data_IF_197712177702
#
_entry.id   IF_197712177702
#
_cell.length_a   1.000
_cell.length_b   1.000
_cell.length_c   1.000
_cell.angle_alpha   90.00
_cell.angle_beta   90.00
_cell.angle_gamma   90.00
#
_symmetry.space_group_name_H-M   'P 1'
#
loop_
_entity.id
_entity.type
_entity.pdbx_description
1 polymer ?
#
# COMPACT_ATOMS: atom_id res chain seq x y z
N UNK A 1 -12.23 -15.19 6.06
CA UNK A 1 -13.74 -14.51 5.83
C UNK A 1 -13.66 -13.57 4.50
N UNK A 2 -14.91 -13.91 4.07
CA UNK A 2 -15.81 -13.41 3.12
C UNK A 2 -16.29 -11.99 2.83
N UNK A 3 -16.02 -11.08 1.99
CA UNK A 3 -16.34 -9.88 2.23
C UNK A 3 -17.77 -9.51 1.43
N UNK A 4 -19.34 -9.46 2.22
CA UNK A 4 -20.03 -9.58 1.10
C UNK A 4 -20.45 -8.00 1.51
N UNK A 5 -21.00 -7.41 -0.07
CA UNK A 5 -21.57 -6.18 -0.51
C UNK A 5 -22.92 -6.39 0.04
N UNK A 6 -23.85 -5.58 1.07
CA UNK A 6 -25.04 -5.79 1.38
C UNK A 6 -26.19 -4.65 1.04
N UNK A 7 -26.77 -4.56 0.38
CA UNK A 7 -27.66 -3.56 0.23
C UNK A 7 -28.96 -3.81 0.84
N UNK A 8 -29.65 -3.15 1.30
CA UNK A 8 -30.19 -2.87 2.38
C UNK A 8 -30.64 -1.81 3.46
N UNK A 9 -31.73 -0.97 3.01
CA UNK A 9 -31.93 0.61 3.42
C UNK A 9 -32.29 0.50 5.61
N UNK A 10 -32.67 -0.83 5.72
CA UNK A 10 -32.53 -1.03 7.31
C UNK A 10 -31.07 -1.88 7.77
N UNK A 11 -30.37 -1.76 7.01
CA UNK A 11 -28.75 -2.20 7.47
C UNK A 11 -28.15 -2.06 9.02
N UNK A 12 -28.74 -0.58 9.45
CA UNK A 12 -28.42 -0.21 10.74
C UNK A 12 -29.69 -0.29 11.89
N UNK A 13 -30.68 -0.91 11.22
CA UNK A 13 -31.65 -1.10 12.45
C UNK A 13 -30.86 -2.30 13.49
N UNK A 14 -31.64 -2.50 14.87
CA UNK A 14 -31.22 -3.18 15.80
C UNK A 14 -31.05 -4.82 15.26
N UNK A 15 -32.30 -4.99 14.24
CA UNK A 15 -32.33 -6.77 14.20
C UNK A 15 -31.34 -6.77 13.05
N UNK A 16 -31.06 -5.97 12.08
CA UNK A 16 -30.25 -5.98 10.94
C UNK A 16 -28.42 -6.18 11.68
N UNK A 17 -28.47 -5.60 12.68
CA UNK A 17 -27.05 -4.95 13.10
C UNK A 17 -26.82 -6.29 14.10
N UNK A 18 -27.61 -7.17 14.53
CA UNK A 18 -27.78 -8.57 15.27
C UNK A 18 -27.48 -9.85 13.61
N UNK A 19 -28.23 -9.17 12.56
CA UNK A 19 -27.66 -10.22 11.33
C UNK A 19 -26.11 -10.10 10.91
N UNK A 20 -25.80 -8.95 11.07
CA UNK A 20 -24.39 -9.09 10.71
C UNK A 20 -23.44 -9.48 11.78
N UNK A 21 -24.00 -9.52 13.07
CA UNK A 21 -22.76 -10.14 13.98
C UNK A 21 -22.75 -12.04 13.26
N UNK A 22 -24.14 -12.01 13.55
CA UNK A 22 -24.21 -13.65 12.80
C UNK A 22 -23.90 -14.11 12.00
N UNK A 23 -23.77 -13.35 11.08
CA UNK A 23 -22.86 -13.44 9.65
C UNK A 23 -21.63 -13.75 10.02
N UNK A 24 -21.08 -12.63 10.49
CA UNK A 24 -19.60 -12.60 10.94
C UNK A 24 -18.82 -13.40 11.88
N UNK A 25 -19.77 -14.18 12.63
CA UNK A 25 -19.81 -15.19 13.72
C UNK A 25 -20.16 -16.37 12.45
N UNK A 26 -20.11 -16.51 11.49
CA UNK A 26 -19.82 -17.82 10.25
C UNK A 26 -19.20 -17.34 9.15
N UNK A 27 -18.26 -16.43 9.33
CA UNK A 27 -17.07 -15.94 8.51
C UNK A 27 -17.59 -14.77 7.15
N UNK A 28 -18.21 -14.03 7.22
CA UNK A 28 -18.73 -13.47 5.98
C UNK A 28 -19.06 -11.91 6.96
N UNK A 29 -18.50 -10.82 6.49
CA UNK A 29 -18.16 -9.98 6.56
C UNK A 29 -19.24 -8.72 5.98
N UNK A 30 -20.53 -8.52 6.19
CA UNK A 30 -21.64 -7.64 5.64
C UNK A 30 -21.17 -6.17 5.64
N UNK A 31 -20.89 -5.34 4.53
CA UNK A 31 -20.71 -4.06 4.24
C UNK A 31 -21.82 -3.25 3.70
N UNK A 32 -22.68 -2.96 4.93
CA UNK A 32 -24.10 -2.32 4.58
C UNK A 32 -24.23 -1.08 3.88
N UNK A 33 -24.71 -0.79 3.14
CA UNK A 33 -25.59 0.62 2.10
C UNK A 33 -26.62 0.31 1.88
N UNK A 34 -27.38 1.83 2.19
CA UNK A 34 -29.23 1.65 2.39
C UNK A 34 -29.43 1.79 0.64
N UNK A 35 -28.52 1.85 0.06
CA UNK A 35 -29.49 2.16 -1.99
C UNK A 35 -28.40 1.76 -2.34
N UNK A 36 -29.19 1.50 -3.88
CA UNK A 36 -28.28 0.68 -4.61
C UNK A 36 -26.91 1.66 -5.57
N UNK A 37 -27.33 3.47 -5.27
CA UNK A 37 -26.35 3.94 -5.74
C UNK A 37 -24.88 3.95 -5.16
N UNK A 38 -25.12 4.01 -3.64
CA UNK A 38 -23.74 4.10 -2.92
C UNK A 38 -23.14 2.68 -2.73
N UNK A 39 -24.09 1.52 -2.60
CA UNK A 39 -23.80 0.13 -3.01
C UNK A 39 -22.88 -0.27 -3.91
N UNK A 40 -23.23 0.12 -5.09
CA UNK A 40 -22.86 -0.04 -6.67
C UNK A 40 -21.60 0.61 -6.95
N UNK A 41 -21.88 2.03 -6.51
CA UNK A 41 -19.82 3.09 -6.20
C UNK A 41 -19.41 2.68 -5.41
N UNK A 42 -19.94 1.66 -4.21
CA UNK A 42 -18.33 1.13 -3.61
C UNK A 42 -17.99 0.14 -4.53
N UNK A 43 -18.55 -1.12 -4.77
CA UNK A 43 -18.97 -1.87 -5.52
C UNK A 43 -17.45 -1.50 -6.56
N UNK A 44 -17.50 -0.77 -7.47
CA UNK A 44 -17.14 -0.24 -8.57
C UNK A 44 -15.89 0.27 -8.30
N UNK A 45 -15.43 1.20 -6.89
CA UNK A 45 -14.36 1.57 -6.60
C UNK A 45 -13.48 0.14 -6.33
N UNK A 46 -14.21 -0.49 -5.64
CA UNK A 46 -13.37 -2.00 -4.62
C UNK A 46 -13.97 -3.19 -5.48
N UNK A 47 -13.59 -3.32 -6.34
CA UNK A 47 -14.50 -4.47 -7.49
C UNK A 47 -13.83 -5.93 -6.60
N UNK A 48 -12.30 -6.09 -6.37
CA UNK A 48 -11.32 -6.99 -5.69
C UNK A 48 -12.06 -7.29 -4.31
N UNK A 49 -12.63 -6.54 -3.84
CA UNK A 49 -12.68 -6.16 -2.10
C UNK A 49 -14.03 -7.61 -1.95
N UNK A 50 -15.02 -7.20 -2.78
CA UNK A 50 -16.00 -8.46 -2.29
C UNK A 50 -16.35 -9.55 -2.63
N UNK A 51 -16.81 -10.79 -2.45
CA UNK A 51 -16.77 -11.96 -2.81
C UNK A 51 -18.33 -12.48 -3.27
N UNK A 52 -19.00 -11.91 -2.99
CA UNK A 52 -20.42 -12.18 -2.71
C UNK A 52 -21.62 -10.74 -2.70
N UNK A 53 -22.44 -10.62 -2.97
CA UNK A 53 -23.89 -9.59 -3.02
C UNK A 53 -24.32 -10.08 -2.17
N UNK A 54 -25.22 -9.45 -1.34
CA UNK A 54 -26.61 -9.60 -0.84
C UNK A 54 -27.30 -8.37 -1.16
N UNK A 55 -28.79 -8.61 -1.45
CA UNK A 55 -29.35 -7.97 -1.96
C UNK A 55 -30.93 -7.72 -0.92
N UNK A 56 -31.53 -6.90 -0.42
CA UNK A 56 -32.92 -7.04 0.12
C UNK A 56 -33.90 -6.98 -1.06
N UNK A 57 -35.15 -7.08 -0.71
CA UNK A 57 -35.93 -7.58 -1.81
C UNK A 57 -36.34 -5.98 -2.22
N UNK A 58 -36.28 -4.63 -1.08
CA UNK A 58 -36.92 -3.86 -1.38
C UNK A 58 -35.56 -2.84 -0.96
N UNK A 59 -35.07 -1.73 -1.39
CA UNK A 59 -34.44 -0.75 -1.13
C UNK A 59 -33.90 0.47 -1.74
N UNK A 60 -33.97 1.44 -1.14
CA UNK A 60 -33.32 2.73 -1.94
C UNK A 60 -32.63 2.72 -3.63
N UNK A 61 -33.08 3.54 -4.66
CA UNK A 61 -32.28 3.13 -5.56
C UNK A 61 -30.88 4.58 -5.39
N UNK A 62 -31.69 5.69 -5.11
CA UNK A 62 -30.54 6.66 -4.72
C UNK A 62 -30.10 7.39 -2.91
N UNK A 63 -29.37 7.45 -2.83
CA UNK A 63 -28.40 8.49 -1.93
C UNK A 63 -29.61 9.40 -1.59
N UNK A 64 -29.78 9.23 -0.19
CA UNK A 64 -31.15 10.42 0.67
C UNK A 64 -32.42 10.42 0.01
N UNK A 65 -33.02 8.92 -0.65
CA UNK A 65 -34.55 8.66 -1.05
C UNK A 65 -35.05 8.95 0.37
N UNK A 66 -36.44 9.19 0.52
CA UNK A 66 -37.46 9.50 1.73
C UNK A 66 -37.96 7.68 2.04
N UNK A 67 -37.94 7.47 3.18
CA UNK A 67 -38.30 5.91 3.18
C UNK A 67 -39.95 5.59 3.13
N UNK A 68 -40.02 4.69 2.94
CA UNK A 68 -41.73 4.24 2.18
C UNK A 68 -41.97 4.65 1.02
N UNK A 69 -40.45 4.59 0.32
CA UNK A 69 -40.52 5.01 -1.21
C UNK A 69 -39.85 4.14 -1.99
N UNK A 70 -39.71 3.00 -1.28
CA UNK A 70 -38.81 1.82 -1.69
C UNK A 70 -39.70 0.90 -2.54
N UNK A 71 -39.12 0.48 -3.96
CA UNK A 71 -39.58 -0.51 -4.79
C UNK A 71 -39.45 -1.56 -5.60
N UNK A 72 -39.47 -2.32 -6.29
CA UNK A 72 -38.49 -3.22 -6.91
C UNK A 72 -37.67 -2.68 -8.05
N UNK A 73 -37.41 -1.14 -8.58
CA UNK A 73 -36.52 -0.67 -9.57
C UNK A 73 -35.60 -0.98 -9.02
N UNK A 74 -34.98 -0.92 -7.56
CA UNK A 74 -33.41 -0.98 -7.12
C UNK A 74 -32.90 -2.14 -7.22
N UNK A 75 -33.70 -3.16 -7.04
CA UNK A 75 -33.37 -4.90 -7.75
C UNK A 75 -33.52 -5.06 -8.86
N UNK A 76 -34.11 -4.24 -9.70
CA UNK A 76 -33.77 -4.25 -11.39
C UNK A 76 -32.66 -3.75 -11.89
N UNK A 77 -32.22 -2.34 -11.24
CA UNK A 77 -31.13 -2.19 -11.55
C UNK A 77 -30.12 -2.86 -10.69
N UNK A 78 -30.03 -2.97 -10.04
CA UNK A 78 -28.66 -4.38 -9.09
C UNK A 78 -28.13 -5.31 -10.25
N UNK A 79 -29.71 -6.08 -10.25
CA UNK A 79 -29.76 -7.13 -11.64
C UNK A 79 -28.72 -7.25 -12.89
N UNK A 80 -29.15 -5.57 -13.38
CA UNK A 80 -28.40 -5.15 -14.57
C UNK A 80 -27.25 -4.89 -14.49
N UNK A 81 -26.63 -4.45 -13.55
CA UNK A 81 -25.61 -4.12 -13.03
C UNK A 81 -24.53 -4.99 -12.53
N UNK A 82 -24.99 -6.04 -12.17
CA UNK A 82 -24.55 -7.23 -11.95
C UNK A 82 -23.87 -8.05 -13.11
N UNK A 83 -25.36 -7.71 -14.29
CA UNK A 83 -25.05 -8.46 -15.72
C UNK A 83 -23.87 -7.42 -16.19
N UNK A 84 -24.17 -6.61 -16.03
CA UNK A 84 -22.91 -5.76 -16.90
C UNK A 84 -21.46 -6.15 -16.18
N UNK A 85 -20.90 -5.94 -14.82
CA UNK A 85 -20.11 -6.62 -14.07
C UNK A 85 -19.18 -8.29 -14.66
N UNK A 86 -19.85 -8.96 -15.03
CA UNK A 86 -19.65 -10.09 -15.63
C UNK A 86 -18.81 -10.47 -16.14
N UNK A 87 -18.51 -9.39 -17.53
CA UNK A 87 -17.27 -8.99 -17.87
C UNK A 87 -16.01 -9.38 -17.05
N UNK A 88 -15.95 -8.25 -16.24
CA UNK A 88 -14.75 -8.06 -15.27
C UNK A 88 -14.61 -8.77 -14.02
N UNK A 89 -15.99 -9.41 -13.51
CA UNK A 89 -15.87 -10.16 -11.93
C UNK A 89 -17.11 -10.66 -12.05
N UNK A 90 -17.16 -12.17 -11.70
CA UNK A 90 -18.84 -12.93 -11.38
C UNK A 90 -19.02 -12.90 -10.44
N UNK A 91 -19.92 -12.03 -9.73
CA UNK A 91 -20.23 -12.13 -8.16
C UNK A 91 -21.25 -13.22 -8.43
N UNK A 92 -21.49 -14.08 -6.86
CA UNK A 92 -22.71 -14.86 -6.38
C UNK A 92 -22.95 -14.00 -5.86
N UNK A 93 -24.68 -13.33 -5.92
CA UNK A 93 -25.41 -12.57 -5.52
C UNK A 93 -26.84 -13.42 -4.74
N UNK A 94 -27.51 -12.95 -3.81
CA UNK A 94 -28.34 -13.45 -3.11
C UNK A 94 -29.51 -12.56 -2.82
N UNK A 95 -30.70 -12.72 -2.16
CA UNK A 95 -32.09 -11.64 -2.37
C UNK A 95 -32.31 -12.76 -0.80
N UNK A 96 -32.70 -11.72 0.06
CA UNK A 96 -32.91 -11.76 1.44
C UNK A 96 -33.94 -10.58 1.54
N UNK A 97 -35.11 -11.48 2.00
CA UNK A 97 -36.19 -10.58 1.98
C UNK A 97 -37.16 -11.23 3.15
N UNK A 98 -38.63 -10.32 3.62
CA UNK A 98 -39.32 -10.60 4.74
C UNK A 98 -40.69 -10.76 3.72
N UNK A 99 -40.76 -10.50 2.55
CA UNK A 99 -42.02 -10.24 1.58
C UNK A 99 -42.37 -11.62 0.84
N UNK A 100 -43.07 -12.09 1.11
CA UNK A 100 -43.68 -13.52 0.33
C UNK A 100 -43.48 -13.40 -1.11
N UNK A 101 -43.79 -12.45 -1.75
CA UNK A 101 -43.60 -12.66 -3.27
C UNK A 101 -42.01 -12.27 -3.58
N UNK A 102 -41.10 -12.14 -3.10
CA UNK A 102 -39.78 -12.70 -3.35
C UNK A 102 -39.56 -14.08 -2.70
N UNK A 103 -39.75 -14.57 -1.88
CA UNK A 103 -39.41 -15.57 -1.12
C UNK A 103 -40.19 -17.07 -1.72
N UNK A 104 -41.63 -16.86 -2.03
CA UNK A 104 -42.45 -17.67 -2.55
C UNK A 104 -42.18 -17.61 -3.99
N UNK A 105 -41.13 -17.03 -4.48
CA UNK A 105 -40.83 -17.09 -6.20
C UNK A 105 -42.04 -15.91 -6.96
N UNK A 106 -42.66 -15.69 -6.43
CA UNK A 106 -43.76 -14.81 -7.58
C UNK A 106 -43.16 -13.33 -8.63
N UNK A 107 -42.05 -13.33 -8.03
CA UNK A 107 -41.13 -12.39 -8.60
C UNK A 107 -40.71 -12.90 -9.72
N UNK A 108 -40.98 -12.40 -11.14
CA UNK A 108 -41.02 -12.73 -12.40
C UNK A 108 -39.37 -12.74 -12.81
N UNK A 109 -38.99 -11.39 -12.47
CA UNK A 109 -37.32 -10.92 -12.97
C UNK A 109 -36.45 -11.77 -12.00
N UNK A 110 -36.68 -11.79 -10.91
CA UNK A 110 -35.48 -13.10 -10.02
C UNK A 110 -35.80 -14.44 -10.43
N UNK A 111 -36.81 -14.69 -11.30
CA UNK A 111 -37.28 -16.35 -11.43
C UNK A 111 -35.85 -16.14 -13.26
N UNK A 112 -36.54 -14.95 -13.86
CA UNK A 112 -35.71 -15.03 -14.77
C UNK A 112 -34.22 -15.12 -15.23
N UNK A 113 -33.57 -14.41 -13.35
CA UNK A 113 -32.33 -14.67 -13.35
C UNK A 113 -31.79 -15.66 -12.78
N UNK A 114 -32.53 -16.52 -12.41
CA UNK A 114 -32.06 -17.66 -11.26
C UNK A 114 -31.81 -17.05 -9.91
N UNK A 115 -32.08 -16.35 -9.38
CA UNK A 115 -31.63 -15.53 -8.24
C UNK A 115 -31.96 -16.82 -7.07
N UNK A 116 -31.64 -16.77 -6.29
CA UNK A 116 -31.58 -17.70 -4.59
C UNK A 116 -32.20 -16.30 -3.57
N UNK A 117 -33.65 -16.86 -3.10
CA UNK A 117 -34.26 -16.12 -2.34
C UNK A 117 -34.40 -16.47 -1.25
N UNK A 118 -34.16 -15.73 -0.24
CA UNK A 118 -34.20 -16.08 1.41
C UNK A 118 -35.52 -15.23 2.49
N UNK A 119 -35.88 -16.24 2.97
CA UNK A 119 -36.79 -15.64 3.96
C UNK A 119 -36.21 -14.98 5.27
N UNK A 120 -36.12 -13.57 5.64
CA UNK A 120 -34.85 -13.11 6.24
C UNK A 120 -36.34 -13.50 8.09
N UNK A 121 -37.56 -13.39 8.06
CA UNK A 121 -38.34 -13.91 9.14
C UNK A 121 -38.18 -15.67 9.64
N UNK A 122 -37.33 -16.26 8.84
CA UNK A 122 -37.60 -17.95 8.90
C UNK A 122 -35.91 -18.18 9.14
N UNK A 123 -35.52 -18.25 10.60
CA UNK A 123 -34.20 -18.66 10.78
C UNK A 123 -33.25 -19.28 10.20
N UNK A 124 -34.25 -20.63 9.85
CA UNK A 124 -33.74 -21.57 9.13
C UNK A 124 -33.46 -21.32 7.44
N UNK A 125 -33.86 -20.47 6.55
CA UNK A 125 -33.33 -19.82 5.82
C UNK A 125 -32.33 -18.66 5.70
N UNK A 126 -32.07 -17.94 7.10
CA UNK A 126 -30.86 -17.46 7.45
C UNK A 126 -29.65 -18.01 7.68
N UNK A 127 -29.80 -19.28 7.98
CA UNK A 127 -28.60 -20.44 8.16
C UNK A 127 -28.08 -20.99 6.92
N UNK A 128 -29.79 -21.23 6.08
CA UNK A 128 -29.01 -21.23 5.08
C UNK A 128 -28.43 -20.46 3.88
N UNK A 129 -29.14 -19.46 3.77
CA UNK A 129 -28.06 -18.34 3.38
C UNK A 129 -26.75 -18.24 3.68
N UNK A 130 -26.31 -18.30 5.25
CA UNK A 130 -24.85 -17.85 4.89
C UNK A 130 -23.98 -19.31 4.26
N UNK A 131 -24.49 -20.48 4.77
CA UNK A 131 -24.16 -21.76 3.79
C UNK A 131 -23.77 -21.62 2.87
N UNK A 132 -24.65 -21.48 1.64
CA UNK A 132 -24.69 -20.96 0.38
C UNK A 132 -23.94 -20.05 0.16
N UNK A 133 -23.92 -18.50 0.48
CA UNK A 133 -23.00 -17.44 0.47
C UNK A 133 -21.75 -18.20 0.53
N UNK A 134 -21.48 -18.65 2.22
CA UNK A 134 -19.77 -18.92 1.85
C UNK A 134 -19.43 -19.82 0.80
N UNK A 135 -20.34 -20.85 0.69
CA UNK A 135 -20.05 -21.83 0.01
C UNK A 135 -19.80 -21.50 -1.64
N UNK A 136 -20.82 -20.60 -2.44
CA UNK A 136 -20.52 -19.86 -3.45
C UNK A 136 -18.98 -18.78 -3.46
N UNK A 137 -19.02 -17.63 -2.33
CA UNK A 137 -17.29 -17.45 -2.08
C UNK A 137 -16.56 -17.95 -2.36
N UNK A 138 -16.38 -19.19 -1.88
CA UNK A 138 -15.47 -19.96 -1.68
C UNK A 138 -15.17 -20.41 -3.06
N UNK A 139 -15.79 -21.24 -3.68
CA UNK A 139 -15.59 -21.31 -5.53
C UNK A 139 -15.00 -20.34 -5.76
N UNK A 140 -15.04 -18.94 -5.82
CA UNK A 140 -14.28 -18.19 -6.33
C UNK A 140 -12.89 -18.24 -6.72
N UNK A 141 -12.04 -18.23 -7.72
CA UNK A 141 -10.80 -18.41 -7.66
C UNK A 141 -10.38 -17.07 -7.12
N UNK A 142 -10.69 -16.22 -7.17
CA UNK A 142 -10.10 -14.59 -6.58
C UNK A 142 -10.15 -14.98 -4.92
N UNK A 143 -11.28 -15.56 -4.28
CA UNK A 143 -11.18 -15.60 -3.13
C UNK A 143 -10.26 -16.72 -2.70
N UNK A 144 -10.63 -17.84 -3.23
CA UNK A 144 -9.37 -19.09 -3.03
C UNK A 144 -7.70 -18.48 -2.87
N UNK A 145 -7.65 -17.15 -3.89
CA UNK A 145 -6.14 -16.40 -3.95
C UNK A 145 -5.94 -15.71 -2.67
N UNK A 146 -7.36 -15.37 -2.22
CA UNK A 146 -7.21 -14.10 -0.94
C UNK A 146 -6.90 -14.94 0.39
N UNK A 147 -7.46 -16.17 0.06
CA UNK A 147 -7.39 -17.25 1.58
C UNK A 147 -5.57 -17.68 1.40
N UNK A 148 -5.14 -18.17 0.22
CA UNK A 148 -4.17 -18.98 -0.02
C UNK A 148 -2.62 -17.78 0.18
N UNK A 149 -2.93 -16.00 0.40
CA UNK A 149 -2.12 -15.44 0.22
C UNK A 149 -2.28 -14.24 1.47
N UNK A 150 -3.33 -14.73 2.42
CA UNK A 150 -3.70 -13.83 3.83
C UNK A 150 -2.64 -12.92 3.95
N UNK A 151 -1.73 -13.84 4.84
CA UNK A 151 -0.53 -13.32 5.39
C UNK A 151 0.13 -12.40 4.78
N UNK A 152 0.38 -12.30 3.19
CA UNK A 152 0.78 -11.38 2.33
C UNK A 152 -0.18 -10.03 1.88
N UNK A 153 -1.60 -10.34 2.14
CA UNK A 153 -2.34 -9.31 2.04
C UNK A 153 -2.75 -8.80 2.99
N UNK A 154 -2.21 -9.28 4.40
CA UNK A 154 -2.66 -8.20 5.69
C UNK A 154 -1.76 -7.16 5.92
N UNK A 155 -0.75 -7.28 5.15
CA UNK A 155 0.59 -6.14 4.39
C UNK A 155 -0.15 -4.60 4.14
N UNK A 156 -1.20 -4.96 3.64
CA UNK A 156 -2.28 -3.81 3.21
C UNK A 156 -2.77 -3.36 4.43
N UNK A 157 -3.07 -3.46 5.25
CA UNK A 157 -3.84 -2.41 6.39
C UNK A 157 -3.08 -1.24 6.84
N UNK A 158 -4.19 -0.27 7.27
CA UNK A 158 -3.77 1.24 6.97
C UNK A 158 -2.54 1.21 7.77
N UNK A 159 -2.27 0.48 8.80
CA UNK A 159 -0.77 0.42 9.45
C UNK A 159 0.28 0.18 9.36
N UNK A 160 0.01 -0.58 7.82
CA UNK A 160 1.76 -1.03 7.05
C UNK A 160 1.42 -0.07 5.66
N UNK A 161 0.88 -1.02 4.75
CA UNK A 161 1.00 -0.63 3.46
C UNK A 161 -0.25 0.53 2.94
N UNK A 162 -0.94 0.28 3.69
CA UNK A 162 -2.57 1.23 3.05
C UNK A 162 -3.16 0.17 2.40
N UNK A 163 -4.57 0.40 2.76
CA UNK A 163 -5.87 -0.38 1.63
C UNK A 163 -5.39 0.05 0.19
N UNK A 164 -5.18 1.12 0.05
CA UNK A 164 -4.65 1.49 -1.11
C UNK A 164 -3.70 0.95 -2.41
N UNK A 165 -3.03 0.27 -1.49
CA UNK A 165 -2.31 -0.84 -2.29
C UNK A 165 -2.87 -2.21 -2.48
N UNK A 166 -3.88 -2.80 -1.63
CA UNK A 166 -4.30 -3.95 -2.02
C UNK A 166 -5.03 -4.09 -3.58
N UNK A 167 -5.33 -3.69 -4.15
CA UNK A 167 -5.49 -3.90 -5.66
C UNK A 167 -4.06 -3.91 -6.47
N UNK A 168 -3.07 -3.57 -6.05
CA UNK A 168 -1.60 -3.47 -7.20
C UNK A 168 -1.62 -4.74 -6.34
N UNK A 169 -1.32 -5.22 -5.18
CA UNK A 169 -0.32 -6.46 -4.66
C UNK A 169 -1.61 -7.87 -5.26
N UNK A 170 -2.71 -7.52 -5.60
CA UNK A 170 -3.31 -8.74 -5.57
C UNK A 170 -3.60 -9.03 -7.10
N UNK A 171 -3.44 -7.91 -7.92
CA UNK A 171 -3.38 -8.20 -9.27
C UNK A 171 -1.70 -8.86 -9.66
N UNK A 172 -0.81 -8.63 -8.94
CA UNK A 172 0.88 -9.28 -9.00
C UNK A 172 0.04 -10.97 -8.35
N UNK A 173 -0.52 -11.19 -7.13
CA UNK A 173 -0.70 -12.59 -7.03
C UNK A 173 -1.41 -13.60 -8.63
N UNK A 174 -2.52 -12.55 -8.69
CA UNK A 174 -3.31 -13.44 -9.96
C UNK A 174 -2.08 -13.32 -11.21
N UNK A 175 -1.76 -12.42 -11.64
CA UNK A 175 -0.44 -13.19 -12.61
C UNK A 175 0.41 -14.37 -12.08
N UNK A 176 0.85 -14.19 -10.87
CA UNK A 176 2.03 -15.33 -10.21
C UNK A 176 1.05 -16.44 -10.87
N UNK A 177 -0.14 -16.77 -10.06
CA UNK A 177 -1.53 -17.73 -9.90
C UNK A 177 -1.72 -18.09 -11.87
N UNK A 178 -1.49 -17.11 -12.40
CA UNK A 178 -2.26 -17.37 -13.74
C UNK A 178 -3.58 -17.06 -14.18
N UNK A 179 -4.56 -16.45 -13.32
CA UNK A 179 -5.98 -16.06 -13.16
C UNK A 179 -5.48 -14.67 -14.46
N UNK A 180 -4.68 -14.06 -14.12
CA UNK A 180 -4.76 -12.85 -15.08
C UNK A 180 -3.69 -13.29 -15.86
N UNK A 181 -3.75 -12.86 -17.29
CA UNK A 181 -2.83 -13.31 -18.63
C UNK A 181 -1.52 -11.51 -18.16
N UNK A 182 -0.25 -11.72 -18.52
CA UNK A 182 0.74 -10.90 -18.60
C UNK A 182 0.59 -10.08 -19.96
N UNK A 183 0.06 -8.94 -19.83
CA UNK A 183 -0.38 -8.69 -21.23
C UNK A 183 0.97 -7.58 -21.75
N UNK A 184 1.62 -6.94 -20.94
CA UNK A 184 3.43 -5.80 -20.78
C UNK A 184 3.97 -5.93 -19.61
N UNK A 185 4.83 -6.26 -19.60
CA UNK A 185 6.02 -6.86 -18.95
C UNK A 185 6.79 -5.57 -18.40
N UNK A 186 7.10 -4.58 -18.96
CA UNK A 186 7.52 -3.14 -18.94
C UNK A 186 6.20 -2.39 -17.42
N UNK A 187 5.14 -2.28 -17.98
CA UNK A 187 3.88 -1.94 -17.01
C UNK A 187 3.85 -2.43 -15.49
N UNK A 188 4.14 -3.75 -15.31
CA UNK A 188 4.01 -4.10 -14.22
C UNK A 188 5.51 -4.51 -12.97
N UNK A 189 6.34 -4.01 -13.56
CA UNK A 189 7.45 -4.01 -12.58
C UNK A 189 7.09 -2.57 -12.18
N UNK A 190 6.26 -1.29 -12.51
CA UNK A 190 5.80 0.05 -11.48
C UNK A 190 4.88 -0.35 -10.36
N UNK A 191 4.08 -1.55 -10.28
CA UNK A 191 3.35 -1.91 -8.99
C UNK A 191 4.07 -2.23 -7.57
N UNK A 192 5.56 -2.93 -8.45
CA UNK A 192 6.26 -3.60 -7.42
C UNK A 192 7.17 -2.43 -6.90
N UNK A 193 7.53 -1.23 -7.85
CA UNK A 193 8.15 -0.02 -7.56
C UNK A 193 7.55 0.78 -6.35
N UNK A 194 5.87 0.94 -6.40
CA UNK A 194 5.27 1.35 -6.07
C UNK A 194 4.66 1.05 -4.33
N UNK A 195 4.89 -0.34 -4.56
CA UNK A 195 5.04 -0.99 -2.91
C UNK A 195 5.93 -0.60 -2.27
N UNK A 196 7.41 -0.97 -2.74
CA UNK A 196 8.90 -0.54 -2.29
C UNK A 196 8.65 1.03 -2.04
N UNK A 197 8.58 2.15 -2.46
CA UNK A 197 8.57 3.54 -2.20
C UNK A 197 6.92 3.56 -0.66
N UNK A 198 6.10 2.73 -0.71
CA UNK A 198 5.42 3.21 0.40
C UNK A 198 5.98 2.17 1.67
N UNK A 199 6.56 0.90 1.18
CA UNK A 199 7.58 0.42 2.65
C UNK A 199 8.41 1.39 3.38
N UNK A 200 9.32 2.02 2.46
CA UNK A 200 10.74 2.98 2.84
C UNK A 200 9.28 4.13 3.40
N UNK A 201 8.49 4.91 3.01
CA UNK A 201 7.78 5.58 3.92
C UNK A 201 7.30 5.56 4.55
N UNK A 202 6.74 4.40 4.94
CA UNK A 202 6.06 4.17 6.37
C UNK A 202 7.53 3.68 7.24
N UNK A 203 8.41 3.45 7.03
CA UNK A 203 9.90 2.68 7.86
C UNK A 203 10.69 4.08 8.28
N UNK A 204 10.07 5.00 7.35
CA UNK A 204 10.19 6.65 7.55
C UNK A 204 9.51 7.30 8.86
N UNK A 205 8.03 7.07 8.54
CA UNK A 205 7.00 7.02 9.63
C UNK A 205 7.44 6.70 11.22
N UNK A 206 8.09 5.59 11.11
CA UNK A 206 8.68 4.89 12.47
C UNK A 206 9.66 5.26 12.66
N UNK A 207 10.55 6.16 12.03
CA UNK A 207 12.18 6.57 12.00
C UNK A 207 12.83 5.44 11.96
N UNK A 208 12.73 4.48 11.75
CA UNK A 208 13.55 3.36 10.94
C UNK A 208 14.80 3.97 10.03
N UNK A 209 14.11 4.87 8.97
CA UNK A 209 14.84 5.52 8.38
C UNK A 209 14.68 7.11 8.03
N UNK A 210 16.30 7.90 8.11
CA UNK A 210 15.84 9.37 8.60
C UNK A 210 14.68 9.71 7.61
N UNK A 211 14.15 10.88 8.03
CA UNK A 211 13.50 11.74 7.06
C UNK A 211 14.13 12.62 6.21
N UNK A 212 15.35 12.66 6.50
CA UNK A 212 15.90 13.44 5.93
C UNK A 212 16.12 12.88 4.28
N UNK A 213 15.99 11.64 4.16
CA UNK A 213 16.72 10.64 3.01
C UNK A 213 15.60 10.82 1.56
N UNK A 214 14.22 10.61 2.81
CA UNK A 214 13.19 10.65 1.95
C UNK A 214 12.74 12.06 1.19
N UNK A 215 13.20 12.89 2.12
CA UNK A 215 13.02 14.39 1.60
C UNK A 215 13.86 14.86 0.40
N UNK A 216 15.23 14.00 0.13
CA UNK A 216 15.60 14.36 -0.79
C UNK A 216 15.79 13.63 -2.42
N UNK A 217 16.44 14.17 -3.48
CA UNK A 217 15.98 13.59 -4.53
C UNK A 217 16.83 12.88 -4.62
N UNK A 218 16.51 11.14 -5.56
CA UNK A 218 16.68 10.27 -5.40
C UNK A 218 16.54 9.01 -4.19
N UNK A 219 15.70 9.60 -3.50
CA UNK A 219 15.56 8.96 -2.36
C UNK A 219 15.50 7.71 -2.33
N UNK A 220 14.79 7.00 -3.24
CA UNK A 220 14.41 5.34 -3.22
C UNK A 220 15.76 4.59 -3.37
N UNK A 221 17.21 4.84 -3.86
CA UNK A 221 18.49 4.57 -3.60
C UNK A 221 18.77 4.93 -2.58
N UNK A 222 19.00 5.94 -1.80
CA UNK A 222 19.42 6.60 -0.67
C UNK A 222 18.86 5.84 0.30
N UNK A 223 17.58 5.12 0.30
CA UNK A 223 16.92 4.57 1.20
C UNK A 223 17.22 2.93 1.28
N UNK A 224 17.62 2.10 0.11
CA UNK A 224 18.48 0.90 -0.18
C UNK A 224 19.71 0.84 0.65
N UNK A 225 20.65 2.10 0.18
CA UNK A 225 22.14 2.26 0.74
C UNK A 225 22.09 2.81 2.40
N UNK A 226 21.42 2.74 2.71
CA UNK A 226 20.75 3.26 4.24
C UNK A 226 20.55 2.00 4.82
N UNK A 227 19.48 1.02 4.19
CA UNK A 227 19.45 -0.39 4.83
C UNK A 227 20.59 -0.68 4.98
N UNK A 228 21.15 -0.89 4.02
CA UNK A 228 22.02 -1.89 3.52
C UNK A 228 23.70 -1.42 4.74
N UNK A 229 23.42 -0.25 5.43
CA UNK A 229 24.57 0.58 6.12
C UNK A 229 25.40 0.61 4.88
N UNK A 230 25.52 1.64 3.97
CA UNK A 230 26.07 1.94 2.84
C UNK A 230 25.96 3.42 2.56
N UNK A 231 25.15 3.84 3.43
CA UNK A 231 24.91 5.26 2.92
C UNK A 231 26.07 6.76 3.07
N UNK A 232 26.43 7.27 2.56
CA UNK A 232 27.33 8.46 2.96
C UNK A 232 26.87 9.30 4.13
N UNK A 233 25.66 9.41 4.34
CA UNK A 233 25.60 10.38 5.63
C UNK A 233 25.12 10.27 6.61
N UNK A 234 24.76 8.67 6.81
CA UNK A 234 24.37 8.14 7.66
C UNK A 234 25.34 7.10 7.91
N UNK A 235 25.30 6.51 9.32
CA UNK A 235 25.52 4.82 9.94
C UNK A 235 24.83 4.07 10.61
N UNK A 236 24.92 2.99 11.14
CA UNK A 236 24.30 2.40 11.83
C UNK A 236 25.02 2.34 13.17
N UNK A 237 24.17 2.39 14.49
CA UNK A 237 24.68 1.63 16.08
C UNK A 237 24.63 0.51 15.90
N UNK A 238 23.56 0.08 15.30
CA UNK A 238 22.95 -1.73 15.28
C UNK A 238 22.55 -2.08 14.02
N UNK A 239 22.62 -3.12 13.87
CA UNK A 239 21.84 -3.55 12.51
C UNK A 239 20.27 -3.43 13.19
N UNK A 240 19.96 -3.03 11.31
CA UNK A 240 18.86 -2.64 11.62
C UNK A 240 17.89 -3.43 10.54
N UNK A 241 18.89 -4.00 9.79
CA UNK A 241 18.02 -4.77 9.04
C UNK A 241 18.91 -6.20 8.26
N UNK A 242 18.95 -7.23 8.35
CA UNK A 242 19.44 -8.11 8.21
C UNK A 242 20.19 -7.90 6.37
N UNK A 243 21.70 -8.66 6.11
CA UNK A 243 22.01 -8.06 5.46
C UNK A 243 21.45 -8.83 4.19
N UNK A 244 20.79 -10.14 4.26
CA UNK A 244 20.52 -10.92 2.83
C UNK A 244 19.17 -10.06 2.53
N UNK A 245 18.11 -8.97 3.51
CA UNK A 245 16.72 -8.43 2.96
C UNK A 245 17.48 -7.09 2.30
N UNK A 246 18.60 -6.67 2.82
CA UNK A 246 19.01 -5.29 2.71
C UNK A 246 19.37 -5.64 0.69
N UNK A 247 20.13 -6.39 0.36
CA UNK A 247 21.17 -7.40 -0.94
C UNK A 247 19.54 -7.14 -1.84
N UNK A 248 18.97 -8.48 -0.95
CA UNK A 248 17.93 -8.52 -1.72
C UNK A 248 16.89 -7.23 -2.28
N UNK A 249 16.51 -6.42 -1.69
CA UNK A 249 15.84 -4.53 -1.79
C UNK A 249 16.71 -4.50 -2.55
N UNK A 250 18.40 -3.92 -2.66
CA UNK A 250 18.74 -3.02 -3.66
C UNK A 250 19.03 -4.29 -5.27
N UNK A 251 18.97 -5.15 -5.51
CA UNK A 251 19.03 -6.17 -6.42
C UNK A 251 17.04 -5.64 -6.84
N UNK A 252 15.85 -5.56 -6.60
CA UNK A 252 14.95 -5.96 -6.81
C UNK A 252 14.80 -3.86 -7.44
N UNK A 253 15.22 -3.36 -6.80
CA UNK A 253 15.21 -1.75 -7.27
C UNK A 253 15.97 -1.60 -8.30
N UNK A 254 17.50 -2.52 -8.53
CA UNK A 254 18.05 -2.40 -9.50
C UNK A 254 17.13 -3.05 -10.69
N UNK A 255 16.69 -3.68 -10.92
CA UNK A 255 16.17 -4.25 -11.90
C UNK A 255 14.58 -3.68 -12.05
N UNK A 256 14.01 -2.88 -11.21
CA UNK A 256 12.32 -2.29 -11.52
C UNK A 256 13.05 -0.79 -11.78
N UNK A 257 14.30 -0.08 -11.87
CA UNK A 257 14.56 1.44 -12.10
C UNK A 257 15.23 1.63 -13.51
N UNK A 258 15.88 0.40 -13.75
CA UNK A 258 16.32 -0.15 -14.86
C UNK A 258 14.84 0.25 -16.36
N UNK A 259 13.88 -1.05 -15.84
CA UNK A 259 13.07 -0.94 -16.26
C UNK A 259 11.94 0.42 -16.63
N UNK A 260 12.05 1.28 -16.32
CA UNK A 260 11.17 2.84 -15.56
C UNK A 260 11.78 3.43 -16.49
N UNK A 261 13.00 3.66 -16.32
CA UNK A 261 13.49 4.97 -17.16
C UNK A 261 14.71 4.69 -18.27
N UNK A 262 15.14 3.47 -18.58
CA UNK A 262 16.24 3.63 -19.71
C UNK A 262 17.44 3.79 -19.20
N UNK A 263 17.47 4.50 -18.28
CA UNK A 263 18.85 5.30 -17.99
C UNK A 263 19.09 4.96 -16.29
N UNK A 264 18.76 3.48 -15.88
CA UNK A 264 19.48 3.13 -14.77
C UNK A 264 21.00 3.33 -14.18
N UNK A 265 21.50 3.46 -13.58
CA UNK A 265 23.00 3.20 -13.08
C UNK A 265 23.89 1.96 -13.70
N UNK A 266 23.44 1.27 -13.45
CA UNK A 266 23.97 -0.63 -14.14
C UNK A 266 23.68 -0.66 -15.49
N UNK A 267 22.47 -0.11 -16.15
CA UNK A 267 22.28 0.30 -17.69
C UNK A 267 21.95 -1.70 -18.00
N UNK A 268 21.09 -2.40 -17.32
CA UNK A 268 20.63 -3.45 -17.50
C UNK A 268 20.00 -4.09 -18.55
N UNK A 269 19.44 -2.95 -18.98
CA UNK A 269 18.46 -3.10 -20.26
C UNK A 269 17.44 -4.02 -20.04
N UNK A 270 16.79 -4.13 -18.95
CA UNK A 270 15.52 -4.70 -18.28
C UNK A 270 14.82 -5.01 -19.35
N UNK A 271 13.84 -3.68 -19.95
CA UNK A 271 12.67 -3.60 -21.14
C UNK A 271 13.37 -3.97 -22.48
N UNK A 272 14.69 -4.13 -22.56
CA UNK A 272 15.65 -4.99 -23.84
C UNK A 272 15.00 -6.39 -23.87
N UNK A 273 15.82 -6.63 -22.10
CA UNK A 273 15.50 -8.13 -21.97
C UNK A 273 14.17 -8.83 -21.78
N UNK A 274 13.07 -7.99 -20.88
CA UNK A 274 11.49 -8.39 -21.39
C UNK A 274 11.37 -8.30 -22.47
N UNK A 275 11.32 -7.59 -23.70
CA UNK A 275 10.71 -7.99 -24.91
C UNK A 275 11.22 -8.81 -25.64
N UNK A 276 12.49 -9.28 -25.39
CA UNK A 276 13.23 -10.25 -26.13
C UNK A 276 12.87 -11.78 -25.72
N UNK A 277 12.67 -11.88 -24.32
CA UNK A 277 12.68 -12.88 -23.62
C UNK A 277 11.86 -14.07 -23.87
N UNK A 278 11.52 -15.15 -23.78
CA UNK A 278 11.08 -16.31 -24.40
C UNK A 278 10.52 -16.43 -22.97
N UNK A 279 10.06 -15.97 -21.77
CA UNK A 279 9.90 -16.80 -20.43
C UNK A 279 9.53 -15.01 -19.43
N UNK A 280 8.26 -14.99 -18.71
CA UNK A 280 8.15 -14.29 -17.56
C UNK A 280 9.06 -14.51 -16.24
N UNK A 281 10.13 -15.90 -16.36
CA UNK A 281 10.73 -15.96 -15.01
C UNK A 281 11.19 -14.67 -14.22
N UNK A 282 12.04 -13.77 -14.69
CA UNK A 282 12.33 -12.66 -14.16
C UNK A 282 11.46 -11.97 -13.58
N UNK A 283 10.42 -11.58 -14.43
CA UNK A 283 9.25 -11.15 -13.60
C UNK A 283 8.58 -11.84 -12.33
N UNK A 284 8.24 -13.43 -12.71
CA UNK A 284 8.11 -13.81 -11.88
C UNK A 284 8.86 -14.00 -10.27
N UNK A 285 10.04 -14.44 -10.69
CA UNK A 285 11.38 -13.86 -9.52
C UNK A 285 11.38 -12.51 -9.01
N UNK A 286 10.88 -11.64 -9.41
CA UNK A 286 11.15 -10.31 -9.28
C UNK A 286 9.50 -9.97 -7.80
N UNK A 287 8.46 -10.51 -8.46
CA UNK A 287 7.46 -10.61 -7.38
C UNK A 287 7.76 -11.44 -6.59
N UNK A 288 7.98 -12.91 -6.40
CA UNK A 288 8.52 -13.56 -5.27
C UNK A 288 8.87 -13.04 -4.39
N UNK A 289 9.94 -12.13 -4.60
CA UNK A 289 11.12 -11.69 -3.75
C UNK A 289 10.86 -10.29 -2.87
N UNK A 290 9.62 -9.69 -4.52
CA UNK A 290 8.59 -8.79 -3.35
C UNK A 290 8.00 -9.29 -2.27
N UNK A 291 7.06 -10.46 -2.36
CA UNK A 291 6.61 -11.24 -1.39
C UNK A 291 7.18 -11.46 0.02
N UNK A 292 8.28 -12.15 -0.51
CA UNK A 292 9.49 -12.67 0.48
C UNK A 292 9.66 -11.06 1.45
N UNK A 293 9.90 -9.86 0.92
CA UNK A 293 10.47 -8.68 1.54
C UNK A 293 9.22 -8.10 2.35
N UNK A 294 7.91 -8.52 1.86
CA UNK A 294 6.59 -7.62 2.17
C UNK A 294 6.09 -8.66 3.48
N UNK A 295 6.17 -9.95 3.66
CA UNK A 295 6.21 -11.10 4.83
C UNK A 295 7.43 -10.32 6.37
N UNK A 296 8.77 -10.62 5.54
CA UNK A 296 9.79 -10.05 6.51
C UNK A 296 8.84 -8.37 7.04
N UNK A 297 8.97 -7.26 6.08
CA UNK A 297 8.14 -5.97 6.25
C UNK A 297 7.28 -6.18 7.69
N UNK A 298 6.28 -7.03 7.17
CA UNK A 298 4.99 -7.29 8.07
C UNK A 298 5.50 -7.60 9.74
N UNK A 299 6.29 -8.03 10.09
CA UNK A 299 6.83 -8.82 10.91
C UNK A 299 7.97 -8.01 11.66
N UNK A 300 8.72 -7.11 10.90
CA UNK A 300 9.92 -5.90 11.16
C UNK A 300 8.97 -4.52 11.76
N UNK A 301 7.89 -4.34 10.79
CA UNK A 301 7.44 -2.98 11.68
C UNK A 301 6.34 -3.11 12.43
N UNK A 302 5.83 -4.63 13.04
CA UNK A 302 5.05 -4.75 14.30
C UNK A 302 5.94 -5.06 15.61
N UNK A 303 7.81 -5.55 15.29
CA UNK A 303 8.33 -5.34 16.23
C UNK A 303 9.05 -3.62 16.66
N UNK A 304 8.93 -2.79 15.22
CA UNK A 304 9.53 -1.37 15.68
C UNK A 304 8.77 -0.22 15.79
N UNK A 305 7.70 -0.41 17.02
CA UNK A 305 6.91 0.28 16.84
C UNK A 305 7.11 1.57 17.45
N UNK A 306 8.16 1.40 18.16
CA UNK A 306 8.87 3.02 18.95
C UNK A 306 9.31 4.03 18.00
N UNK A 307 9.59 5.08 17.64
CA UNK A 307 9.98 6.04 17.02
C UNK A 307 11.22 6.22 17.34
N UNK A 308 11.73 6.82 18.82
CA UNK A 308 12.98 7.23 19.34
C UNK A 308 13.56 6.53 19.75
N UNK A 309 13.10 4.71 19.77
CA UNK A 309 13.45 3.46 19.47
C UNK A 309 14.60 3.76 18.59
N UNK A 310 14.02 3.45 17.56
CA UNK A 310 14.69 3.32 16.35
C UNK A 310 15.11 4.28 16.11
N UNK A 311 15.18 5.37 15.91
CA UNK A 311 15.92 6.98 15.67
C UNK A 311 17.72 6.56 16.36
N UNK A 312 17.36 5.57 17.54
CA UNK A 312 18.85 5.31 18.48
C UNK A 312 19.93 4.67 17.93
N UNK A 313 19.26 3.75 16.67
CA UNK A 313 19.93 2.79 16.20
C UNK A 313 20.46 3.50 14.93
N UNK A 314 20.88 4.49 14.49
CA UNK A 314 21.43 5.33 13.24
C UNK A 314 21.94 6.60 14.15
N UNK A 315 22.84 6.90 13.47
CA UNK A 315 23.15 8.49 13.46
C UNK A 315 23.55 9.26 12.07
N UNK A 316 23.84 10.51 12.07
CA UNK A 316 24.55 11.29 10.89
C UNK A 316 25.34 11.19 11.08
N UNK A 317 26.54 11.25 9.99
CA UNK A 317 28.13 10.76 10.22
C UNK A 317 28.59 12.43 10.88
N UNK A 318 27.74 13.30 10.16
CA UNK A 318 28.03 14.65 10.42
C UNK A 318 27.31 15.29 11.87
N UNK A 319 26.93 14.43 12.88
CA UNK A 319 26.32 15.31 13.88
C UNK A 319 26.80 14.41 15.27
N UNK A 320 28.46 14.26 15.28
CA UNK A 320 29.09 13.76 16.50
C UNK A 320 29.40 14.87 17.40
N UNK A 321 29.36 15.58 17.32
CA UNK A 321 29.91 17.08 18.26
C UNK A 321 31.33 16.96 18.17
N UNK A 322 31.86 16.07 16.99
CA UNK A 322 33.15 15.54 16.62
C UNK A 322 33.62 17.16 15.21
N UNK A 323 34.92 17.52 15.41
CA UNK A 323 35.55 18.48 14.24
C UNK A 323 35.62 17.44 12.88
N UNK A 324 34.83 18.24 12.40
CA UNK A 324 34.67 17.40 10.58
C UNK A 324 35.32 18.25 9.36
N UNK A 325 36.40 17.39 9.18
CA UNK A 325 37.27 18.30 8.46
C UNK A 325 36.71 18.68 6.55
N UNK A 326 37.01 19.38 5.84
CA UNK A 326 36.57 19.82 4.60
C UNK A 326 36.48 21.23 4.02
N UNK A 327 35.95 21.17 2.82
CA UNK A 327 36.14 22.38 2.47
C UNK A 327 34.93 23.71 1.94
N UNK A 328 35.78 24.79 1.80
CA UNK A 328 34.45 25.72 1.66
C UNK A 328 34.60 25.41 -0.07
N UNK A 329 33.44 25.22 -0.64
CA UNK A 329 33.08 25.08 -2.02
C UNK A 329 32.71 26.21 -2.57
N UNK A 330 31.90 27.59 -2.25
CA UNK A 330 31.10 27.88 -2.78
C UNK A 330 30.74 29.19 -1.47
N UNK A 331 30.75 30.39 -2.10
CA UNK A 331 30.47 31.71 -1.29
C UNK A 331 29.35 32.42 -2.32
N UNK A 332 28.49 32.23 -1.89
CA UNK A 332 27.20 32.66 -2.99
C UNK A 332 27.18 34.56 -2.51
N UNK A 333 26.75 35.43 -3.69
CA UNK A 333 26.54 36.77 -3.25
C UNK A 333 25.53 37.35 -2.18
N UNK A 334 24.94 36.72 -1.53
CA UNK A 334 24.07 36.96 -0.66
C UNK A 334 24.74 36.88 0.70
N UNK A 335 25.97 36.04 0.52
CA UNK A 335 27.14 35.30 1.69
C UNK A 335 26.71 34.73 2.20
N UNK A 336 26.18 33.20 1.91
CA UNK A 336 25.99 32.28 2.37
C UNK A 336 26.79 31.09 1.56
N UNK A 337 27.89 30.67 3.09
CA UNK A 337 28.79 30.12 2.05
C UNK A 337 28.44 27.78 1.89
N UNK A 338 28.69 27.52 1.23
CA UNK A 338 28.99 26.20 1.35
C UNK A 338 29.96 24.92 1.62
N UNK A 339 29.98 24.55 3.13
CA UNK A 339 31.04 23.48 3.31
C UNK A 339 30.65 21.66 2.99
N UNK A 340 31.58 21.25 2.00
CA UNK A 340 31.77 20.02 1.52
C UNK A 340 32.89 19.10 2.50
N UNK A 341 32.21 17.90 3.43
CA UNK A 341 32.72 17.83 4.39
C UNK A 341 33.50 16.81 3.44
N UNK A 342 35.25 16.32 3.48
CA UNK A 342 35.60 14.68 2.98
C UNK A 342 35.31 13.75 2.94
N UNK A 343 34.41 13.20 4.20
CA UNK A 343 33.46 12.16 4.77
C UNK A 343 32.20 12.06 4.27
N UNK A 344 31.77 12.88 3.85
CA UNK A 344 30.28 12.75 3.07
C UNK A 344 29.71 13.59 1.86
N UNK A 345 29.00 13.08 1.48
CA UNK A 345 28.52 13.78 0.18
C UNK A 345 27.12 14.75 0.54
N UNK A 346 26.50 14.83 1.54
CA UNK A 346 25.49 16.08 2.22
C UNK A 346 26.83 16.98 2.75
N UNK A 347 26.26 18.46 2.09
CA UNK A 347 27.15 20.13 2.28
C UNK A 347 26.28 20.28 3.59
N UNK A 348 27.22 21.39 3.97
CA UNK A 348 26.34 21.76 5.09
C UNK A 348 26.20 23.59 4.96
N UNK A 349 25.58 24.12 5.05
CA UNK A 349 25.41 25.40 4.67
C UNK A 349 26.06 26.38 6.04
N UNK A 350 27.11 27.53 5.37
CA UNK A 350 27.28 27.89 6.25
C UNK A 350 26.66 29.52 6.36
N UNK A 351 26.03 30.14 7.43
CA UNK A 351 25.86 31.31 7.30
C UNK A 351 26.65 32.64 7.33
N UNK A 352 25.64 33.22 6.80
CA UNK A 352 26.40 34.48 6.14
C UNK A 352 27.74 35.64 7.51
N UNK A 353 27.23 35.45 8.68
CA UNK A 353 27.65 36.19 9.41
C UNK A 353 29.04 35.20 9.95
N UNK A 354 28.91 33.59 9.79
CA UNK A 354 29.89 32.57 10.17
C UNK A 354 31.21 32.91 8.89
N UNK A 355 30.31 33.14 7.76
CA UNK A 355 31.67 33.45 6.36
C UNK A 355 32.45 34.84 6.95
N UNK A 356 31.99 35.64 7.54
CA UNK A 356 32.38 37.08 7.80
C UNK A 356 33.08 36.95 8.85
N UNK A 357 32.61 36.24 10.05
CA UNK A 357 33.21 36.18 11.13
C UNK A 357 34.97 35.42 11.09
N UNK A 358 34.80 34.25 10.11
CA UNK A 358 35.94 33.34 9.96
C UNK A 358 36.65 34.09 9.04
N UNK A 359 36.18 35.28 8.23
CA UNK A 359 37.15 35.68 7.31
C UNK A 359 37.20 34.77 6.13
N UNK A 360 36.39 33.52 5.66
CA UNK A 360 36.11 32.43 4.69
C UNK A 360 36.38 32.79 3.12
N UNK A 361 37.03 31.84 2.44
CA UNK A 361 36.97 32.13 1.38
C UNK A 361 36.74 30.71 0.58
N UNK A 362 35.82 30.68 -0.81
CA UNK A 362 36.02 29.55 -1.68
C UNK A 362 37.35 28.81 -1.45
N UNK A 363 37.57 27.31 -1.74
CA UNK A 363 38.25 26.32 -1.89
C UNK A 363 39.59 26.22 -0.17
N UNK A 364 38.89 27.20 1.02
CA UNK A 364 39.24 27.25 2.32
C UNK A 364 39.12 25.53 2.80
N UNK A 365 40.30 25.29 3.00
CA UNK A 365 39.90 24.25 4.09
C UNK A 365 39.54 23.98 5.63
N UNK A 366 39.05 23.72 6.23
CA UNK A 366 38.44 23.89 7.48
C UNK A 366 37.84 22.93 8.39
N UNK A 367 37.77 22.79 9.79
CA UNK A 367 36.48 22.08 10.41
C UNK A 367 35.69 22.87 10.67
N UNK A 368 34.34 21.95 11.04
CA UNK A 368 33.30 22.22 11.72
C UNK A 368 32.75 21.34 12.67
N UNK A 369 31.95 21.70 13.37
CA UNK A 369 30.94 21.12 14.57
C UNK A 369 29.98 21.59 13.62
N UNK A 370 29.27 20.77 13.51
CA UNK A 370 27.76 20.00 12.81
C UNK A 370 26.66 19.77 13.85
N UNK A 371 25.54 20.47 13.86
CA UNK A 371 24.54 19.87 14.69
C UNK A 371 23.08 19.66 13.96
N UNK A 372 22.48 18.39 14.05
CA UNK A 372 21.13 18.54 12.94
C UNK A 372 19.67 19.78 14.21
N UNK A 373 19.45 20.11 13.13
CA UNK A 373 18.33 20.20 13.37
C UNK A 373 16.99 19.96 14.24
N UNK A 374 16.27 20.53 15.06
CA UNK A 374 15.40 19.69 16.10
C UNK A 374 14.70 18.70 15.10
N UNK A 375 14.23 19.03 14.14
CA UNK A 375 13.35 17.97 13.02
C UNK A 375 14.22 16.77 12.48
N UNK A 376 15.64 17.32 12.24
CA UNK A 376 16.53 16.34 11.60
C UNK A 376 16.87 16.79 10.32
N UNK A 377 15.85 17.31 9.62
CA UNK A 377 16.03 17.39 8.27
C UNK A 377 17.60 18.16 7.79
N UNK A 378 18.15 19.06 8.37
CA UNK A 378 19.45 20.18 7.93
C UNK A 378 20.04 19.99 9.24
N UNK A 379 21.21 19.99 8.67
CA UNK A 379 22.54 20.16 9.77
C UNK A 379 22.75 21.55 9.15
N UNK A 380 23.17 22.11 11.42
CA UNK A 380 23.96 23.41 11.39
C UNK A 380 25.21 23.36 11.72
N UNK A 381 25.53 24.86 11.72
CA UNK A 381 27.11 25.02 11.82
C UNK A 381 27.02 25.18 13.37
N UNK A 382 27.81 24.63 14.41
CA UNK A 382 28.03 25.42 15.73
C UNK A 382 29.54 25.72 15.66
N UNK A 383 30.21 25.43 15.17
CA UNK A 383 31.52 26.13 15.70
C UNK A 383 32.65 25.60 14.12
N UNK A 384 33.36 27.05 13.76
CA UNK A 384 34.70 26.26 13.01
C UNK A 384 35.89 26.65 13.65
N UNK A 385 36.74 25.68 13.01
CA UNK A 385 38.10 26.19 12.88
C UNK A 385 39.11 26.12 11.92
N UNK A 386 39.78 26.89 11.68
CA UNK A 386 40.79 27.02 10.62
C UNK A 386 42.14 26.31 10.77
N UNK A 387 42.13 25.56 11.65
CA UNK A 387 43.36 24.84 12.01
C UNK A 387 42.91 22.96 11.24
N UNK A 388 43.58 23.16 10.12
CA UNK A 388 43.80 21.90 9.84
C UNK A 388 44.30 21.07 10.48
#
# INVERSE_FOLDING_TARGET
MYKVLWIDDQYKDDEMIQFAIEADNEGLILEGYPSFEEGFEALERKLEHFDAILLDGLFFEKKGQEAGTEDESGIGMAIAKINELKSKKVFPWFVLSGKDKFTKGENSLLKANKAKCFDKTNPADVVKLFEEMKSAASQQPEAQLKHKYADLLETCSDELLGVEHFSRLFTLIKHIENVEKLTNTEDMLNPIRKIIERMFTRMADRGIIPEAIISNKGWINGSSLFLANKHSDYEHLSEITPPLVSENIHRLLNIIQDASHGEGELKLKVDQYLKTAQSDFLYRSSVYLLFDLLLWFKEFMENNLDKDTNKARWKSKLSNGDWITGTVTRIADNGWGTFQPDNAHATVSIPPKMVTDNQLNETDSIKIIAEPSPDGTKNFIKAISREA
#
